data_IF_402686289348
#
_entry.id   IF_402686289348
#
_cell.length_a   1.000
_cell.length_b   1.000
_cell.length_c   1.000
_cell.angle_alpha   90.00
_cell.angle_beta   90.00
_cell.angle_gamma   90.00
#
_symmetry.space_group_name_H-M   'P 1'
#
loop_
_entity.id
_entity.type
_entity.pdbx_description
1 polymer ?
#
# COMPACT_ATOMS: atom_id res chain seq x y z
N UNK A 1 0.33 7.47 25.28
CA UNK A 1 0.85 7.94 23.67
C UNK A 1 0.30 6.46 23.02
N UNK A 2 0.35 5.56 22.38
CA UNK A 2 0.40 4.51 21.32
C UNK A 2 1.16 4.66 20.11
N UNK A 3 2.29 4.07 20.39
CA UNK A 3 3.00 3.70 19.17
C UNK A 3 2.99 3.01 17.88
N UNK A 4 3.00 3.65 16.62
CA UNK A 4 2.49 2.65 15.59
C UNK A 4 3.66 2.17 14.80
N UNK A 5 3.56 0.31 15.06
CA UNK A 5 5.14 -0.23 14.59
C UNK A 5 4.46 -0.64 12.76
N UNK A 6 5.69 -0.38 11.91
CA UNK A 6 5.70 -0.73 10.62
C UNK A 6 6.55 -2.09 10.76
N UNK A 7 5.59 -2.65 9.97
CA UNK A 7 6.63 -4.47 9.90
C UNK A 7 6.17 -5.21 8.55
N UNK A 8 6.71 -5.90 8.34
CA UNK A 8 6.30 -7.20 7.16
C UNK A 8 5.10 -7.59 7.11
N UNK A 9 3.90 -8.08 6.51
CA UNK A 9 3.02 -8.86 6.92
C UNK A 9 3.64 -10.01 7.68
N UNK A 10 3.19 -10.76 8.30
CA UNK A 10 2.91 -12.18 8.65
C UNK A 10 1.49 -13.06 8.44
N UNK A 11 2.06 -13.95 8.24
CA UNK A 11 1.10 -15.33 8.26
C UNK A 11 0.02 -15.58 9.30
N UNK A 12 -0.01 -15.27 10.32
CA UNK A 12 -1.23 -14.68 11.55
C UNK A 12 -1.57 -13.42 11.42
N UNK A 13 -1.71 -12.63 10.33
CA UNK A 13 -1.99 -11.53 10.48
C UNK A 13 -3.24 -11.60 9.89
N UNK A 14 -3.75 -12.89 9.21
CA UNK A 14 -4.89 -13.23 8.22
C UNK A 14 -5.57 -12.53 8.80
N UNK A 15 -6.49 -12.94 9.84
CA UNK A 15 -7.55 -12.47 10.18
C UNK A 15 -7.81 -11.37 11.06
N UNK A 16 -6.88 -10.16 11.14
CA UNK A 16 -7.25 -8.94 11.10
C UNK A 16 -6.93 -8.09 9.86
N UNK A 17 -6.25 -8.87 8.71
CA UNK A 17 -5.95 -8.58 7.01
C UNK A 17 -7.39 -8.18 6.62
N UNK A 18 -7.93 -9.69 6.80
CA UNK A 18 -9.44 -9.81 6.17
C UNK A 18 -10.41 -8.67 6.21
N UNK A 19 -10.82 -8.03 6.96
CA UNK A 19 -11.61 -7.14 7.31
C UNK A 19 -10.99 -5.94 6.63
N UNK A 20 -10.09 -5.25 6.51
CA UNK A 20 -9.40 -4.05 6.13
C UNK A 20 -9.31 -4.43 4.90
N UNK A 21 -8.50 -5.71 4.20
CA UNK A 21 -9.25 -5.94 3.01
C UNK A 21 -10.29 -5.79 2.25
N UNK A 22 -11.66 -6.38 2.89
CA UNK A 22 -12.84 -6.01 2.48
C UNK A 22 -13.11 -4.59 2.42
N UNK A 23 -12.61 -3.82 3.63
CA UNK A 23 -13.05 -2.33 3.46
C UNK A 23 -12.33 -1.32 2.56
N UNK A 24 -11.27 -1.84 2.36
CA UNK A 24 -10.83 -1.21 1.15
C UNK A 24 -10.86 -1.45 -0.36
N UNK A 25 -11.80 -2.78 -0.62
CA UNK A 25 -12.71 -3.16 -1.85
C UNK A 25 -13.73 -2.61 -1.93
N UNK A 26 -14.79 -2.48 -0.82
CA UNK A 26 -15.61 -1.64 -0.62
C UNK A 26 -15.82 -0.16 -1.09
N UNK A 27 -14.64 0.40 -0.10
CA UNK A 27 -14.60 1.85 -0.08
C UNK A 27 -13.94 2.45 -1.96
N UNK A 28 -13.53 1.34 -2.60
CA UNK A 28 -13.48 1.65 -4.09
C UNK A 28 -14.33 0.87 -4.79
N UNK A 29 -15.60 0.52 -4.50
CA UNK A 29 -15.98 -0.35 -4.89
C UNK A 29 -16.23 -1.15 -6.08
N UNK A 30 -14.87 -1.91 -5.69
CA UNK A 30 -14.62 -3.24 -6.21
C UNK A 30 -14.96 -4.79 -5.86
N UNK A 31 -15.48 -5.40 -6.66
CA UNK A 31 -15.72 -7.30 -6.36
C UNK A 31 -14.07 -7.37 -7.19
N UNK A 32 -13.86 -8.57 -6.15
CA UNK A 32 -12.54 -9.45 -6.51
C UNK A 32 -13.13 -10.52 -5.85
N UNK A 33 -12.80 -11.68 -7.15
CA UNK A 33 -13.24 -13.65 -6.59
C UNK A 33 -12.55 -13.41 -5.57
N UNK A 34 -12.88 -14.10 -4.15
CA UNK A 34 -12.32 -14.84 -3.59
C UNK A 34 -11.25 -15.78 -3.47
N UNK A 35 -11.15 -16.61 -4.97
CA UNK A 35 -9.65 -17.08 -5.54
C UNK A 35 -8.51 -15.59 -5.26
N UNK A 36 -8.94 -14.80 -6.22
CA UNK A 36 -7.88 -14.14 -5.99
C UNK A 36 -7.67 -12.90 -5.07
N UNK A 37 -8.42 -12.89 -3.81
CA UNK A 37 -7.80 -12.64 -2.79
C UNK A 37 -7.01 -13.93 -2.33
N UNK A 38 -7.30 -15.20 -2.15
CA UNK A 38 -6.33 -15.58 -1.19
C UNK A 38 -5.12 -16.02 -2.54
N UNK A 39 -4.98 -15.75 -3.74
CA UNK A 39 -3.33 -15.91 -4.44
C UNK A 39 -2.66 -14.52 -4.08
N UNK A 40 -3.42 -13.21 -4.19
CA UNK A 40 -2.64 -12.31 -3.28
C UNK A 40 -1.78 -12.58 -2.21
N UNK A 41 -3.03 -12.76 -1.23
CA UNK A 41 -2.22 -13.68 0.36
C UNK A 41 -0.91 -14.62 -0.14
N UNK A 42 -1.15 -15.68 -0.49
CA UNK A 42 -0.25 -16.64 -0.66
C UNK A 42 1.22 -15.97 -1.02
N UNK A 43 0.92 -15.22 -2.23
CA UNK A 43 1.87 -13.94 -3.04
C UNK A 43 2.88 -13.29 -1.96
N UNK A 44 2.17 -13.02 -0.89
CA UNK A 44 3.41 -11.85 -0.27
C UNK A 44 3.97 -12.58 0.91
N UNK A 45 4.13 -14.65 0.89
CA UNK A 45 4.83 -15.30 1.28
C UNK A 45 5.80 -15.77 0.17
N UNK A 46 5.66 -14.88 -1.10
CA UNK A 46 6.22 -15.98 -2.29
C UNK A 46 7.64 -15.05 -2.55
N UNK A 47 9.05 -15.23 -2.05
CA UNK A 47 9.97 -14.73 -2.47
C UNK A 47 10.06 -14.24 -3.98
N UNK A 48 9.74 -15.20 -4.73
CA UNK A 48 10.13 -15.26 -5.96
C UNK A 48 8.74 -14.83 -6.80
N UNK A 49 7.55 -14.08 -6.19
CA UNK A 49 6.96 -12.73 -6.62
C UNK A 49 7.13 -11.70 -6.24
N UNK A 50 6.88 -10.73 -7.24
CA UNK A 50 7.13 -9.43 -7.03
C UNK A 50 5.99 -8.75 -6.38
N UNK A 51 5.46 -8.95 -5.00
CA UNK A 51 4.54 -8.48 -4.29
C UNK A 51 4.44 -8.69 -2.41
N UNK A 52 4.92 -7.45 -1.90
CA UNK A 52 5.37 -6.82 -0.68
C UNK A 52 4.30 -6.39 0.07
N UNK A 53 3.86 -7.24 0.89
CA UNK A 53 2.98 -6.55 2.07
C UNK A 53 3.68 -5.97 3.45
N UNK A 54 3.01 -4.87 3.75
CA UNK A 54 3.43 -4.62 4.89
C UNK A 54 1.92 -3.96 6.07
N UNK A 55 2.04 -4.30 7.15
CA UNK A 55 1.57 -3.60 7.98
C UNK A 55 1.49 -2.56 8.91
N UNK A 56 0.32 -2.16 9.50
CA UNK A 56 0.93 -0.92 10.87
C UNK A 56 -0.14 -1.60 12.07
N UNK A 57 0.77 -1.45 12.96
CA UNK A 57 0.11 -1.92 14.06
C UNK A 57 -0.09 -0.66 14.92
N UNK A 58 -1.06 -0.95 15.80
CA UNK A 58 -1.17 0.04 17.32
C UNK A 58 -1.58 -0.86 18.38
N UNK A 59 -0.77 -0.50 19.50
CA UNK A 59 -1.18 -1.60 20.64
C UNK A 59 -1.24 -2.93 20.42
N UNK A 60 -0.51 -3.28 19.49
CA UNK A 60 -0.65 -4.99 18.93
C UNK A 60 -1.51 -5.81 17.90
N UNK A 61 -2.27 -4.62 17.52
CA UNK A 61 -3.27 -4.59 16.83
C UNK A 61 -2.97 -4.61 15.39
N UNK A 62 -2.97 -5.05 14.47
CA UNK A 62 -3.28 -4.59 13.01
C UNK A 62 -4.23 -3.39 12.18
N UNK A 63 -3.85 -2.40 12.10
CA UNK A 63 -4.82 -1.23 12.18
C UNK A 63 -5.13 -0.81 10.41
N UNK A 64 -3.81 -1.29 9.37
CA UNK A 64 -4.29 -0.57 8.50
C UNK A 64 -2.49 -1.28 7.55
N UNK A 65 -2.49 -1.19 5.65
CA UNK A 65 -1.46 -1.95 5.39
C UNK A 65 -1.11 -1.20 4.41
N UNK A 66 0.17 -1.68 3.61
CA UNK A 66 0.32 -1.20 2.39
C UNK A 66 0.66 -2.40 1.46
N UNK A 67 0.29 -2.31 0.38
CA UNK A 67 0.74 -3.29 -0.61
C UNK A 67 2.15 -3.11 -1.96
N UNK A 68 3.16 -3.33 -1.80
CA UNK A 68 3.76 -2.83 -2.63
C UNK A 68 4.64 -3.82 -3.90
N UNK A 69 5.01 -3.44 -4.87
CA UNK A 69 5.34 -4.06 -6.11
C UNK A 69 6.80 -3.35 -6.80
N UNK A 70 7.90 -4.06 -7.01
CA UNK A 70 9.09 -3.20 -7.41
C UNK A 70 8.41 -2.73 -9.01
N UNK A 71 9.09 -1.93 -9.41
CA UNK A 71 8.76 -1.81 -10.92
C UNK A 71 10.02 -1.37 -11.73
N UNK A 72 10.72 -2.47 -12.25
CA UNK A 72 11.93 -2.34 -13.20
C UNK A 72 11.15 -0.82 -14.21
N UNK A 73 12.52 -0.89 -14.66
CA UNK A 73 12.74 0.62 -15.61
C UNK A 73 14.15 0.76 -16.44
N UNK A 74 13.98 1.00 -17.65
CA UNK A 74 15.14 0.56 -18.49
C UNK A 74 16.23 2.66 -18.49
N UNK A 75 15.58 2.78 -17.49
CA UNK A 75 16.70 4.10 -17.30
C UNK A 75 17.44 3.90 -15.89
N UNK A 76 16.75 3.21 -15.16
CA UNK A 76 18.03 2.72 -13.91
C UNK A 76 17.86 1.17 -13.85
N UNK A 77 19.14 1.10 -13.03
CA UNK A 77 19.15 -0.31 -12.65
C UNK A 77 18.54 -0.39 -11.61
N UNK A 78 18.73 0.21 -10.37
CA UNK A 78 17.52 -0.26 -9.34
C UNK A 78 15.93 -0.27 -9.78
N UNK A 79 15.11 -1.26 -9.53
CA UNK A 79 13.81 -1.03 -9.35
C UNK A 79 13.07 0.28 -8.96
N UNK A 80 12.41 0.90 -9.30
CA UNK A 80 11.40 2.19 -8.34
C UNK A 80 10.07 1.04 -8.07
N UNK A 81 9.65 1.85 -6.10
CA UNK A 81 8.76 1.16 -5.67
C UNK A 81 7.02 2.04 -5.86
N UNK A 82 6.28 0.83 -6.25
CA UNK A 82 5.01 1.18 -6.54
C UNK A 82 4.09 0.60 -5.26
N UNK A 83 3.56 1.84 -4.99
CA UNK A 83 2.66 1.67 -3.44
C UNK A 83 0.74 1.46 -4.41
N UNK A 84 0.78 -0.16 -4.70
CA UNK A 84 -0.50 -0.60 -4.75
C UNK A 84 -1.60 -0.08 -4.46
N UNK A 85 -1.64 -0.55 -3.04
CA UNK A 85 -2.91 -0.35 -2.11
C UNK A 85 -2.26 0.22 -0.93
N UNK A 86 -3.09 0.78 -0.29
CA UNK A 86 -2.88 1.81 1.08
C UNK A 86 -4.12 2.06 1.67
N UNK A 87 -4.40 1.57 3.13
CA UNK A 87 -5.79 1.58 3.64
C UNK A 87 -5.40 1.41 5.49
N UNK A 88 -6.25 2.06 6.13
CA UNK A 88 -6.38 2.73 7.65
C UNK A 88 -7.77 2.13 7.54
N UNK A 89 -8.23 1.78 8.80
CA UNK A 89 -9.28 1.07 9.61
C UNK A 89 -9.54 2.58 9.63
N UNK A 90 -10.90 2.47 9.60
CA UNK A 90 -12.06 3.86 9.76
C UNK A 90 -11.68 4.49 11.12
N UNK A 91 -11.83 3.65 12.38
CA UNK A 91 -11.64 3.69 13.84
C UNK A 91 -10.32 4.51 13.99
N UNK A 92 -9.01 4.29 12.81
CA UNK A 92 -7.91 4.59 12.76
C UNK A 92 -7.45 5.74 12.36
N UNK A 93 -8.51 6.36 11.96
CA UNK A 93 -8.30 7.19 10.92
C UNK A 93 -7.37 8.69 11.62
N UNK A 94 -7.73 9.55 10.85
CA UNK A 94 -6.86 10.92 11.25
C UNK A 94 -6.05 10.56 12.93
N UNK A 95 -5.03 9.82 12.78
CA UNK A 95 -3.78 9.88 13.75
C UNK A 95 -2.80 9.39 12.75
N UNK A 96 -2.37 9.68 11.72
CA UNK A 96 -1.10 10.00 11.15
C UNK A 96 -1.26 8.89 10.43
N UNK A 97 -1.46 7.73 10.37
CA UNK A 97 -1.15 6.48 10.37
C UNK A 97 -1.26 6.21 8.53
N UNK A 98 -1.85 7.11 7.63
CA UNK A 98 -1.60 6.84 6.12
C UNK A 98 -0.16 7.38 6.14
N UNK A 99 -0.14 8.54 6.52
CA UNK A 99 1.52 9.35 6.28
C UNK A 99 2.65 8.60 6.98
N UNK A 100 2.24 7.80 7.72
CA UNK A 100 3.35 6.93 8.55
C UNK A 100 3.60 5.63 7.90
N UNK A 101 2.54 4.70 7.10
CA UNK A 101 2.75 3.88 6.15
C UNK A 101 3.52 4.37 5.05
N UNK A 102 2.84 5.72 4.47
CA UNK A 102 4.00 6.27 3.17
C UNK A 102 5.31 6.22 3.25
N UNK A 103 5.52 7.05 4.36
CA UNK A 103 7.28 7.50 5.13
C UNK A 103 8.10 6.29 5.27
N UNK A 104 7.28 5.32 5.63
CA UNK A 104 8.17 3.51 5.85
C UNK A 104 8.03 3.36 4.63
N UNK A 105 7.21 3.06 3.65
CA UNK A 105 7.11 2.70 2.52
C UNK A 105 8.72 3.20 1.54
N UNK A 106 8.53 4.73 1.89
CA UNK A 106 9.63 5.38 0.92
C UNK A 106 11.42 4.83 1.65
N UNK A 107 10.96 5.05 3.24
CA UNK A 107 12.63 4.03 3.55
C UNK A 107 12.96 2.81 2.71
N UNK A 108 11.77 1.57 2.85
CA UNK A 108 11.99 0.45 1.90
C UNK A 108 12.36 1.03 0.53
N UNK A 109 11.75 2.16 0.17
CA UNK A 109 12.48 2.41 -1.62
C UNK A 109 13.89 3.13 -1.72
N UNK A 110 14.14 3.99 -0.96
CA UNK A 110 15.63 4.23 -0.40
C UNK A 110 16.31 3.69 -0.28
N UNK A 111 16.54 2.44 0.42
CA UNK A 111 17.07 0.82 1.01
C UNK A 111 17.46 0.49 0.22
N UNK A 112 16.20 0.42 -0.76
CA UNK A 112 16.40 -1.03 -2.50
C UNK A 112 16.92 0.21 -3.13
N UNK A 113 17.37 1.63 -2.98
CA UNK A 113 18.22 2.14 -4.19
C UNK A 113 17.44 2.52 -5.56
N UNK A 114 16.00 2.61 -4.91
CA UNK A 114 14.86 3.53 -5.87
C UNK A 114 14.96 4.64 -5.75
N UNK A 115 14.51 5.05 -6.69
CA UNK A 115 14.88 6.89 -7.02
C UNK A 115 13.33 7.41 -6.84
N UNK A 116 12.21 6.29 -6.77
CA UNK A 116 10.76 7.13 -6.39
C UNK A 116 10.27 5.76 -5.63
N UNK A 117 9.00 6.08 -4.90
CA UNK A 117 7.97 5.69 -4.28
C UNK A 117 6.75 6.31 -5.17
N UNK A 118 6.34 5.88 -5.67
CA UNK A 118 5.15 6.35 -6.59
C UNK A 118 3.96 5.54 -6.04
N UNK A 119 2.36 5.79 -6.47
CA UNK A 119 1.04 5.61 -6.02
C UNK A 119 0.36 6.14 -7.58
N UNK A 120 -0.30 6.00 -7.73
CA UNK A 120 -1.79 6.78 -8.20
C UNK A 120 -3.34 6.66 -7.52
N UNK A 121 -4.16 7.85 -7.40
CA UNK A 121 -5.31 7.53 -6.88
C UNK A 121 -6.32 8.07 -7.97
N UNK A 122 -7.59 7.94 -7.79
CA UNK A 122 -9.18 8.01 -8.22
C UNK A 122 -8.97 9.89 -8.27
N UNK A 123 -9.07 10.90 -8.99
CA UNK A 123 -9.29 11.81 -9.42
C UNK A 123 -10.31 12.57 -8.31
N UNK A 124 -11.39 11.88 -8.34
CA UNK A 124 -12.62 11.95 -7.47
C UNK A 124 -12.34 11.93 -5.78
N UNK A 125 -10.67 11.44 -5.97
CA UNK A 125 -10.80 11.12 -4.23
C UNK A 125 -9.66 11.99 -3.51
N UNK A 126 -10.47 13.14 -3.50
CA UNK A 126 -9.72 14.89 -3.01
C UNK A 126 -9.29 14.77 -1.52
N UNK A 127 -10.05 13.44 -0.60
CA UNK A 127 -9.55 13.66 1.10
C UNK A 127 -8.43 12.84 0.95
N UNK A 128 -7.91 11.88 -0.55
CA UNK A 128 -6.83 11.13 -0.09
C UNK A 128 -5.58 12.29 -0.61
N UNK A 129 -6.48 12.90 -1.68
CA UNK A 129 -5.08 13.82 -2.42
C UNK A 129 -4.54 15.01 -1.39
N UNK A 130 -5.42 15.29 -0.54
CA UNK A 130 -4.67 16.25 0.38
C UNK A 130 -4.05 15.20 1.51
N UNK A 131 -3.90 14.86 1.38
CA UNK A 131 -3.04 13.81 2.28
C UNK A 131 -1.58 13.75 1.31
N UNK A 132 -1.90 13.46 -0.03
CA UNK A 132 -0.34 13.37 -0.79
C UNK A 132 0.19 14.48 -0.77
N UNK A 133 -1.03 15.60 -1.34
CA UNK A 133 -0.14 17.13 -1.44
C UNK A 133 1.01 17.36 0.06
N UNK A 134 0.32 16.59 1.05
CA UNK A 134 1.11 17.12 2.33
C UNK A 134 2.87 16.12 2.43
N UNK A 135 2.88 14.90 1.91
CA UNK A 135 3.62 14.18 1.86
C UNK A 135 4.86 13.94 0.72
N UNK A 136 3.86 14.17 -0.32
CA UNK A 136 4.54 14.00 -1.94
C UNK A 136 4.37 15.18 -3.09
N UNK A 137 4.81 14.87 -3.74
CA UNK A 137 4.22 15.66 -5.18
C UNK A 137 3.39 15.34 -6.39
N UNK A 138 2.80 16.22 -6.66
CA UNK A 138 1.83 15.37 -8.01
C UNK A 138 2.56 15.05 -9.00
N UNK A 139 2.72 14.38 -9.76
CA UNK A 139 3.64 13.83 -10.87
C UNK A 139 2.99 14.42 -12.29
N UNK A 140 3.61 14.86 -13.48
CA UNK A 140 3.43 15.44 -14.57
C UNK A 140 3.00 14.46 -15.40
N UNK A 141 3.23 13.34 -15.33
CA UNK A 141 2.73 12.28 -16.08
C UNK A 141 1.24 11.87 -15.97
N UNK A 142 0.87 10.90 -17.14
CA UNK A 142 -0.32 10.80 -17.40
C UNK A 142 -0.71 9.38 -17.94
N UNK A 143 -1.58 8.61 -17.21
CA UNK A 143 -1.68 7.10 -18.14
C UNK A 143 -3.04 6.94 -18.97
N UNK A 144 -2.48 6.25 -19.77
CA UNK A 144 -3.30 6.06 -21.44
C UNK A 144 -3.67 4.48 -20.79
N UNK A 145 -4.78 4.34 -21.50
CA UNK A 145 -5.15 2.34 -20.76
C UNK A 145 -5.69 1.94 -21.94
N UNK A 146 -5.69 0.55 -22.37
CA UNK A 146 -6.53 0.57 -23.21
C UNK A 146 -7.07 -1.40 -22.44
N UNK A 147 -8.30 -1.19 -22.10
CA UNK A 147 -8.69 -1.99 -21.33
C UNK A 147 -9.34 -3.32 -21.89
N UNK A 148 -9.04 -4.30 -21.47
CA UNK A 148 -9.74 -5.38 -22.31
C UNK A 148 -10.80 -6.41 -21.52
#
# INVERSE_FOLDING_TARGET
MSSAVFRSIRESDREQWNPLWSGYLEFYKVDIPPEQTELSWRRFFDDSFNLQGYVVEVEGEVVGFAHCSFTNSTWLDQPDLYLEDLFVSPEYRRRGLGEFLIENCAEIAKASGSRRLYWQTQRSNESAQKLYNKVATLGENIIFEKVF
#
